data_IF_374836109295
#
_entry.id   IF_374836109295
#
_cell.length_a   1.000
_cell.length_b   1.000
_cell.length_c   1.000
_cell.angle_alpha   90.00
_cell.angle_beta   90.00
_cell.angle_gamma   90.00
#
_symmetry.space_group_name_H-M   'P 1'
#
loop_
_entity.id
_entity.type
_entity.pdbx_description
1 polymer ?
#
# COMPACT_ATOMS: atom_id res chain seq x y z
N UNK A 1 1.87 -20.52 -0.88
CA UNK A 1 3.46 -21.12 -1.71
C UNK A 1 3.87 -22.12 -1.85
N UNK A 2 3.67 -22.56 -3.72
CA UNK A 2 4.35 -24.11 -3.63
C UNK A 2 5.81 -24.62 -3.40
N UNK A 3 6.22 -24.04 -1.95
CA UNK A 3 7.35 -24.68 -1.83
C UNK A 3 7.70 -25.74 -1.81
N UNK A 4 9.08 -26.38 -2.37
CA UNK A 4 10.03 -27.52 -1.43
C UNK A 4 9.63 -28.26 0.14
N UNK A 5 9.79 -26.73 0.26
CA UNK A 5 9.78 -27.11 2.28
C UNK A 5 8.53 -26.86 2.97
N UNK A 6 7.63 -26.98 2.43
CA UNK A 6 6.24 -26.62 2.89
C UNK A 6 6.09 -25.26 3.59
N UNK A 7 5.09 -25.38 4.46
CA UNK A 7 4.94 -24.27 5.51
C UNK A 7 6.67 -23.54 6.10
N UNK A 8 7.08 -22.18 6.03
CA UNK A 8 7.95 -21.66 6.91
C UNK A 8 7.16 -20.90 8.09
N UNK A 9 5.81 -20.87 7.94
CA UNK A 9 5.80 -19.49 9.28
C UNK A 9 5.79 -20.17 10.48
N UNK A 10 6.49 -21.29 11.27
CA UNK A 10 7.28 -21.62 12.03
C UNK A 10 8.63 -21.55 12.49
N UNK A 11 9.21 -20.64 10.99
CA UNK A 11 10.77 -20.55 11.26
C UNK A 11 10.44 -18.90 11.96
N UNK A 12 9.41 -18.01 12.41
CA UNK A 12 9.58 -16.47 13.10
C UNK A 12 8.73 -15.93 12.18
N UNK A 13 8.28 -15.07 12.92
CA UNK A 13 7.42 -13.76 12.32
C UNK A 13 7.64 -13.08 10.56
N UNK A 14 8.83 -13.23 10.36
CA UNK A 14 9.29 -12.54 8.89
C UNK A 14 9.31 -13.78 7.87
N UNK A 15 8.75 -15.38 8.19
CA UNK A 15 8.25 -15.87 7.17
C UNK A 15 6.73 -16.15 7.31
N UNK A 16 6.24 -15.34 7.99
CA UNK A 16 4.53 -14.77 8.01
C UNK A 16 4.19 -13.82 6.57
N UNK A 17 4.16 -14.64 5.33
CA UNK A 17 3.97 -13.73 4.38
C UNK A 17 2.61 -13.82 3.63
N UNK A 18 1.47 -14.39 3.90
CA UNK A 18 0.12 -14.52 3.74
C UNK A 18 -0.40 -13.44 3.85
N UNK A 19 -1.92 -13.06 2.99
CA UNK A 19 -1.96 -11.81 2.75
C UNK A 19 -3.23 -11.45 4.31
N UNK A 20 -3.47 -12.62 5.57
CA UNK A 20 -4.02 -12.37 6.68
C UNK A 20 -2.61 -12.15 7.87
N UNK A 21 -1.70 -12.76 7.58
CA UNK A 21 -0.52 -11.75 8.52
C UNK A 21 -0.26 -10.28 8.17
N UNK A 22 0.08 -9.89 6.73
CA UNK A 22 -0.01 -8.27 6.25
C UNK A 22 -1.24 -8.11 7.24
N UNK A 23 -2.27 -8.29 6.85
CA UNK A 23 -3.65 -7.48 7.87
C UNK A 23 -3.55 -7.55 9.35
N UNK A 24 -2.96 -8.92 10.20
CA UNK A 24 -2.82 -9.04 11.07
C UNK A 24 -1.79 -8.52 12.56
N UNK A 25 -0.52 -8.35 11.64
CA UNK A 25 0.67 -8.68 12.18
C UNK A 25 1.51 -6.67 11.81
N UNK A 26 1.49 -6.64 10.68
CA UNK A 26 2.31 -5.76 10.04
C UNK A 26 0.90 -4.50 9.82
N UNK A 27 -0.25 -4.05 9.46
CA UNK A 27 -1.07 -3.05 9.33
C UNK A 27 -1.32 -2.63 10.19
N UNK A 28 -1.58 -2.67 11.89
CA UNK A 28 -1.82 -2.24 12.81
C UNK A 28 -0.09 -1.30 13.46
N UNK A 29 0.64 -1.71 12.38
CA UNK A 29 2.35 -0.98 13.23
C UNK A 29 2.49 -0.40 12.13
N UNK A 30 1.57 0.10 10.95
CA UNK A 30 2.12 0.87 9.82
C UNK A 30 2.28 2.67 10.42
N UNK A 31 3.26 3.25 10.07
CA UNK A 31 2.92 4.72 10.32
C UNK A 31 2.71 5.45 9.07
N UNK A 32 2.45 6.61 9.24
CA UNK A 32 2.56 7.50 8.35
C UNK A 32 3.40 7.74 7.17
N UNK A 33 5.38 7.40 7.61
CA UNK A 33 6.16 7.11 6.71
C UNK A 33 6.29 5.89 5.63
N UNK A 34 5.41 4.96 6.32
CA UNK A 34 5.52 3.45 5.88
C UNK A 34 4.94 3.52 4.39
N UNK A 35 5.61 2.83 3.11
CA UNK A 35 5.31 3.28 1.93
C UNK A 35 4.22 1.52 1.88
N UNK A 36 3.25 1.42 0.84
CA UNK A 36 2.57 0.43 0.42
C UNK A 36 2.20 0.16 -0.90
N UNK A 37 2.50 -0.89 -1.48
CA UNK A 37 2.77 -1.07 -2.76
C UNK A 37 1.63 -2.15 -3.11
N UNK A 38 0.40 -2.39 -3.72
CA UNK A 38 -0.65 -2.90 -4.08
C UNK A 38 0.24 -3.43 -5.42
N UNK A 39 0.10 -5.23 -5.56
CA UNK A 39 0.12 -5.65 -6.92
C UNK A 39 -0.57 -6.24 -7.38
N UNK A 40 -1.59 -5.86 -8.15
CA UNK A 40 -2.99 -6.70 -8.88
C UNK A 40 -3.30 -7.02 -10.44
N UNK A 41 -4.38 -7.93 -10.47
CA UNK A 41 -4.39 -7.81 -12.28
C UNK A 41 -5.93 -7.81 -12.19
N UNK A 42 -6.48 -7.42 -13.59
CA UNK A 42 -8.16 -7.71 -13.39
C UNK A 42 -8.64 -9.02 -13.41
N UNK A 43 -7.40 -10.47 -13.25
CA UNK A 43 -8.65 -11.23 -12.58
C UNK A 43 -8.56 -11.40 -10.85
N UNK A 44 -8.03 -10.66 -10.39
CA UNK A 44 -7.79 -10.44 -8.97
C UNK A 44 -8.98 -10.06 -8.51
N UNK A 45 -9.81 -10.37 -7.24
CA UNK A 45 -11.13 -9.47 -6.73
C UNK A 45 -10.89 -7.94 -6.40
N UNK A 46 -11.71 -7.33 -7.00
CA UNK A 46 -11.05 -5.53 -7.29
C UNK A 46 -11.69 -5.05 -6.00
N UNK A 47 -12.93 -5.90 -5.15
CA UNK A 47 -13.89 -5.44 -4.06
C UNK A 47 -12.69 -5.56 -2.40
N UNK A 48 -11.70 -6.80 -2.55
CA UNK A 48 -11.05 -7.04 -1.97
C UNK A 48 -9.82 -6.03 -1.78
N UNK A 49 -9.31 -6.13 -2.67
CA UNK A 49 -8.49 -4.57 -2.89
C UNK A 49 -9.02 -3.39 -2.49
N UNK A 50 -9.99 -2.82 -3.00
CA UNK A 50 -10.44 -1.63 -2.55
C UNK A 50 -10.63 -1.82 -0.70
N UNK A 51 -11.47 -2.50 0.15
CA UNK A 51 -11.06 -2.91 1.20
C UNK A 51 -9.74 -2.80 1.87
N UNK A 52 -8.92 -2.97 1.34
CA UNK A 52 -7.19 -2.81 1.46
C UNK A 52 -6.87 -1.93 1.11
N UNK A 53 -7.11 -1.21 0.03
CA UNK A 53 -6.78 -0.16 0.06
C UNK A 53 -7.54 1.20 0.97
N UNK A 54 -8.14 1.00 1.63
CA UNK A 54 -9.48 1.49 2.60
C UNK A 54 -8.43 1.53 4.09
N UNK A 55 -8.06 0.10 4.28
CA UNK A 55 -7.43 0.05 5.50
C UNK A 55 -6.69 0.14 5.80
N UNK A 56 -5.43 0.58 4.50
CA UNK A 56 -4.23 0.97 4.76
C UNK A 56 -4.13 2.59 4.93
N UNK A 57 -5.33 2.77 3.98
CA UNK A 57 -5.61 4.61 4.05
C UNK A 57 -5.52 4.96 5.53
N UNK A 58 -6.30 3.98 6.36
CA UNK A 58 -6.45 4.75 8.08
C UNK A 58 -4.88 4.78 8.80
N UNK A 59 -3.96 4.25 7.92
CA UNK A 59 -2.78 4.15 8.06
C UNK A 59 -1.64 5.17 7.76
N UNK A 60 -1.73 5.31 6.56
CA UNK A 60 -1.02 5.46 5.65
C UNK A 60 -1.17 6.50 4.50
N UNK A 61 -1.11 7.90 3.91
CA UNK A 61 -1.06 7.82 2.10
C UNK A 61 -0.56 7.78 1.41
N UNK A 62 0.75 6.97 1.76
CA UNK A 62 1.77 6.44 1.06
C UNK A 62 1.13 5.25 0.24
N UNK A 63 0.43 5.28 -0.55
CA UNK A 63 -0.01 4.33 -1.08
C UNK A 63 -0.18 4.12 -2.29
N UNK A 64 0.46 3.43 -2.98
CA UNK A 64 0.62 3.43 -4.18
C UNK A 64 0.14 1.82 -4.98
N UNK A 65 -0.19 1.33 -6.61
CA UNK A 65 -0.71 0.33 -6.88
C UNK A 65 -0.03 0.26 -8.03
N UNK A 66 0.01 -1.02 -8.57
CA UNK A 66 0.31 -1.41 -10.01
C UNK A 66 -0.36 -2.03 -10.26
N UNK A 67 -1.42 -2.08 -11.38
CA UNK A 67 -2.38 -2.69 -11.90
C UNK A 67 -1.95 -2.99 -13.66
N UNK A 68 -2.40 -4.68 -13.58
CA UNK A 68 -2.48 -5.25 -15.31
C UNK A 68 -3.51 -5.55 -15.58
N UNK A 69 -3.92 -4.56 -16.54
CA UNK A 69 -5.23 -5.28 -17.27
C UNK A 69 -5.24 -5.66 -18.57
N UNK A 70 -6.71 -6.01 -18.88
CA UNK A 70 -6.48 -6.57 -20.52
C UNK A 70 -6.96 -4.95 -21.30
N UNK A 71 -6.80 -5.06 -22.38
CA UNK A 71 -7.08 -3.76 -22.79
C UNK A 71 -8.56 -3.44 -23.07
N UNK A 72 -8.74 -2.60 -22.65
CA UNK A 72 -10.46 -1.82 -22.72
C UNK A 72 -11.13 -1.88 -20.89
N UNK A 73 -10.25 -2.85 -19.83
CA UNK A 73 -10.16 -3.05 -18.50
C UNK A 73 -10.36 -1.72 -17.94
N UNK A 74 -11.18 -1.23 -17.29
CA UNK A 74 -11.27 0.35 -16.44
C UNK A 74 -11.71 -0.29 -14.73
N UNK A 75 -11.58 -1.35 -14.25
CA UNK A 75 -11.36 -2.06 -13.21
C UNK A 75 -10.38 -1.23 -12.31
N UNK A 76 -9.79 -0.68 -12.49
CA UNK A 76 -8.76 0.30 -11.55
C UNK A 76 -9.17 0.42 -10.23
N UNK A 77 -8.74 0.36 -9.07
CA UNK A 77 -8.96 0.67 -7.54
C UNK A 77 -7.95 1.71 -7.59
N UNK A 78 -8.57 3.61 -7.82
CA UNK A 78 -7.56 4.78 -7.57
C UNK A 78 -7.19 4.49 -6.27
N UNK A 79 -6.21 4.03 -6.02
CA UNK A 79 -5.44 4.50 -5.14
C UNK A 79 -4.76 6.06 -5.43
N UNK A 80 -5.44 6.79 -5.51
CA UNK A 80 -5.51 8.12 -5.70
C UNK A 80 -4.06 8.61 -4.35
N UNK A 81 -2.79 8.97 -4.90
CA UNK A 81 -1.87 9.54 -4.15
C UNK A 81 -2.06 10.56 -3.58
N UNK A 82 -1.73 11.31 -2.49
CA UNK A 82 -2.46 12.67 -1.62
C UNK A 82 -0.87 13.24 -2.36
N UNK A 83 -1.29 14.54 -3.05
CA UNK A 83 -0.11 15.12 -3.64
C UNK A 83 -0.16 16.55 -2.46
N UNK A 84 0.97 16.60 -1.98
CA UNK A 84 0.75 17.42 -1.04
C UNK A 84 1.68 18.86 -1.60
N UNK A 85 0.67 19.80 -1.64
CA UNK A 85 1.64 21.34 -2.40
C UNK A 85 1.82 21.92 -1.20
N UNK A 86 3.39 22.30 -1.16
CA UNK A 86 3.87 23.13 -0.08
C UNK A 86 3.99 24.26 -0.56
N UNK A 87 3.39 25.38 -0.11
CA UNK A 87 3.66 26.31 -0.11
C UNK A 87 4.52 27.32 0.67
N UNK A 88 5.65 27.75 0.35
CA UNK A 88 6.76 28.97 1.28
C UNK A 88 6.67 29.88 0.76
N UNK A 89 7.10 30.40 1.75
CA UNK A 89 6.25 32.22 1.99
C UNK A 89 7.89 32.65 2.41
N UNK A 90 8.44 33.15 2.05
CA UNK A 90 10.00 34.02 2.40
C UNK A 90 9.83 35.10 2.77
N UNK A 91 9.88 35.87 4.40
CA UNK A 91 9.60 37.24 4.27
C UNK A 91 11.34 37.46 4.37
N UNK A 92 11.80 38.73 3.75
CA UNK A 92 12.94 39.05 3.43
C UNK A 92 12.84 40.62 4.31
N UNK A 93 13.93 39.96 5.58
CA UNK A 93 14.35 41.80 6.42
C UNK A 93 15.46 41.93 5.79
N UNK A 94 15.27 43.07 5.43
CA UNK A 94 16.15 44.17 4.71
C UNK A 94 17.19 45.24 6.28
N UNK A 95 18.53 44.73 6.40
CA UNK A 95 18.74 45.88 7.63
C UNK A 95 19.33 47.03 6.68
N UNK A 96 19.79 48.29 7.24
CA UNK A 96 19.90 49.45 6.61
C UNK A 96 21.55 49.45 6.33
#
# INVERSE_FOLDING_TARGET
MDNIEGDLTSLGSQFCIAHEDFVSLVLPTLSDRDTVLLLYTCHDDVGDVEKMVHRVREKTSNLHSLYHGLEGDTAVVRARTHTHTHTHTHTHTHTH
#
